data_IF_417449019007
#
_entry.id   IF_417449019007
#
_cell.length_a   1.000
_cell.length_b   1.000
_cell.length_c   1.000
_cell.angle_alpha   90.00
_cell.angle_beta   90.00
_cell.angle_gamma   90.00
#
_symmetry.space_group_name_H-M   'P 1'
#
loop_
_entity.id
_entity.type
_entity.pdbx_description
1 polymer ?
#
# COMPACT_ATOMS: atom_id res chain seq x y z
N UNK A 1 -13.92 -9.40 12.77
CA UNK A 1 -13.30 -9.35 11.15
C UNK A 1 -11.68 -8.07 11.49
N UNK A 2 -10.58 -8.32 11.04
CA UNK A 2 -9.84 -7.64 11.12
C UNK A 2 -9.85 -6.47 10.50
N UNK A 3 -9.29 -4.98 10.75
CA UNK A 3 -9.77 -3.97 10.36
C UNK A 3 -8.42 -3.45 10.40
N UNK A 4 -7.80 -2.65 9.05
CA UNK A 4 -6.88 -2.50 8.50
C UNK A 4 -6.01 -1.38 9.90
N UNK A 5 -5.05 -1.11 10.06
CA UNK A 5 -4.59 -0.08 11.04
C UNK A 5 -4.49 1.38 10.17
N UNK A 6 -4.95 2.41 10.19
CA UNK A 6 -4.95 3.31 9.61
C UNK A 6 -3.87 4.38 10.53
N UNK A 7 -3.56 4.80 9.70
CA UNK A 7 -1.91 6.19 10.71
C UNK A 7 -2.51 7.22 9.17
N UNK A 8 -2.22 8.53 9.53
CA UNK A 8 -2.10 9.67 8.23
C UNK A 8 -1.56 9.51 7.02
N UNK A 9 -0.16 8.60 6.92
CA UNK A 9 0.58 8.49 5.86
C UNK A 9 -0.44 7.17 4.89
N UNK A 10 -0.72 6.19 5.59
CA UNK A 10 -1.57 4.77 5.18
C UNK A 10 -2.77 5.16 4.57
N UNK A 11 -3.57 6.02 5.38
CA UNK A 11 -5.15 6.49 5.52
C UNK A 11 -5.66 6.76 4.02
N UNK A 12 -4.83 7.00 2.93
CA UNK A 12 -5.27 7.72 1.56
C UNK A 12 -5.16 6.28 0.85
N UNK A 13 -4.23 5.71 1.10
CA UNK A 13 -4.18 4.12 0.78
C UNK A 13 -5.11 2.68 0.98
N UNK A 14 -5.64 2.89 2.46
CA UNK A 14 -7.10 2.48 1.91
C UNK A 14 -8.06 3.46 1.48
N UNK A 15 -8.34 4.54 1.74
CA UNK A 15 -9.60 5.28 1.20
C UNK A 15 -9.43 4.79 -0.41
N UNK A 16 -8.60 4.70 -1.04
CA UNK A 16 -8.38 4.12 -2.79
C UNK A 16 -8.39 2.76 -2.36
N UNK A 17 -8.35 1.84 -1.85
CA UNK A 17 -8.54 0.63 -1.51
C UNK A 17 -10.13 -0.06 -1.29
N UNK A 18 -10.43 1.21 -0.58
CA UNK A 18 -12.60 0.89 -0.29
C UNK A 18 -12.81 1.33 -1.64
N UNK A 19 -12.43 2.16 -2.39
CA UNK A 19 -13.12 2.21 -3.99
C UNK A 19 -12.34 1.44 -4.50
N UNK A 20 -12.05 0.15 -4.86
CA UNK A 20 -11.37 -0.79 -5.70
C UNK A 20 -10.64 -0.06 -6.57
N UNK A 21 -9.63 1.04 -6.13
CA UNK A 21 -8.28 1.26 -6.65
C UNK A 21 -7.34 1.17 -5.50
N UNK A 22 -6.05 0.49 -6.84
CA UNK A 22 -4.61 0.33 -6.72
C UNK A 22 -3.73 1.85 -6.84
N UNK A 23 -3.91 2.28 -5.82
CA UNK A 23 -3.19 4.03 -6.10
C UNK A 23 -1.80 3.66 -4.77
N UNK A 24 -0.63 4.13 -5.35
CA UNK A 24 0.87 3.97 -5.13
C UNK A 24 1.43 5.83 -4.77
N UNK A 25 1.47 6.12 -3.71
CA UNK A 25 1.86 6.86 -2.98
C UNK A 25 3.20 7.46 -4.32
N UNK A 26 3.45 8.41 -5.10
CA UNK A 26 4.79 8.98 -5.82
C UNK A 26 5.05 9.95 -5.11
N UNK A 27 6.46 10.67 -5.39
CA UNK A 27 7.21 12.04 -4.44
C UNK A 27 6.37 12.77 -5.87
N UNK A 28 6.01 14.27 -5.83
CA UNK A 28 5.79 14.61 -6.73
C UNK A 28 6.77 15.47 -7.60
N UNK A 29 8.22 15.14 -7.08
CA UNK A 29 9.40 16.29 -7.46
C UNK A 29 9.93 15.39 -8.30
N UNK A 30 10.15 14.23 -7.89
CA UNK A 30 10.72 13.14 -8.09
C UNK A 30 10.46 11.95 -9.33
N UNK A 31 9.34 11.82 -8.81
CA UNK A 31 8.35 10.75 -9.72
C UNK A 31 8.77 8.98 -9.18
N UNK A 32 9.32 9.27 -7.73
CA UNK A 32 9.52 8.08 -7.43
C UNK A 32 8.78 7.12 -6.50
N UNK A 33 8.10 5.93 -6.79
CA UNK A 33 7.25 5.44 -6.39
C UNK A 33 7.65 4.60 -5.04
N UNK A 34 6.38 4.87 -3.86
CA UNK A 34 6.79 4.53 -2.56
C UNK A 34 5.76 3.69 -2.15
N UNK A 35 6.11 2.33 -1.79
CA UNK A 35 5.03 1.71 -1.21
C UNK A 35 6.24 0.74 -0.05
N UNK A 36 5.72 0.92 1.40
CA UNK A 36 4.43 1.75 1.93
C UNK A 36 4.43 2.48 1.85
N UNK A 37 3.57 3.74 2.62
CA UNK A 37 3.39 5.19 2.03
C UNK A 37 4.19 5.12 2.88
N UNK A 38 4.82 6.54 3.05
CA UNK A 38 5.37 7.79 3.94
C UNK A 38 5.68 9.02 3.81
N UNK A 39 5.74 9.43 4.76
CA UNK A 39 5.26 11.44 4.68
C UNK A 39 7.12 12.19 3.81
N UNK A 40 7.74 11.29 3.20
CA UNK A 40 8.75 12.05 2.80
C UNK A 40 9.38 10.76 1.66
N UNK A 41 10.31 11.73 0.86
CA UNK A 41 10.75 10.09 -0.20
C UNK A 41 12.19 10.00 -0.16
N UNK A 42 11.89 9.06 0.10
CA UNK A 42 13.66 8.19 0.56
C UNK A 42 14.69 8.57 -0.38
N UNK A 43 14.49 8.84 -1.80
CA UNK A 43 15.19 9.14 -3.33
C UNK A 43 15.28 10.48 -3.05
N UNK A 44 14.78 11.83 -2.66
CA UNK A 44 14.91 13.06 -2.84
C UNK A 44 14.98 13.93 -1.58
N UNK A 45 14.18 13.29 -0.79
CA UNK A 45 13.85 14.06 0.75
C UNK A 45 12.86 15.39 0.33
N UNK A 46 11.93 14.79 -0.59
CA UNK A 46 10.76 16.09 -0.91
C UNK A 46 9.95 15.03 -0.07
N UNK A 47 8.86 16.44 0.69
CA UNK A 47 7.48 15.63 1.72
C UNK A 47 6.53 15.91 0.57
N UNK A 48 6.27 16.44 -1.01
CA UNK A 48 5.85 16.91 -1.84
C UNK A 48 5.83 15.12 -2.94
N UNK A 49 3.77 14.89 -2.34
CA UNK A 49 3.17 13.49 -2.30
C UNK A 49 1.94 13.21 -4.10
N UNK A 50 2.15 12.41 -4.54
CA UNK A 50 1.20 12.50 -5.43
C UNK A 50 0.34 10.93 -5.09
N UNK A 51 -0.46 10.60 -5.63
CA UNK A 51 -1.30 9.46 -5.84
C UNK A 51 -2.03 9.26 -7.07
N UNK A 52 -1.26 7.83 -7.41
CA UNK A 52 -0.75 7.76 -8.98
C UNK A 52 -1.57 6.31 -9.18
N UNK A 53 -2.46 6.22 -9.91
CA UNK A 53 -3.49 4.88 -9.92
C UNK A 53 -2.48 4.07 -10.79
N UNK A 54 -2.59 2.64 -10.32
CA UNK A 54 -2.53 1.41 -10.53
C UNK A 54 -2.57 0.53 -12.33
N UNK A 55 -2.12 0.03 -12.95
CA UNK A 55 -3.32 -0.19 -14.08
C UNK A 55 -3.81 -1.61 -13.55
N UNK A 56 -2.95 -2.37 -11.87
CA UNK A 56 -3.90 -3.68 -12.01
C UNK A 56 -3.13 -4.55 -12.50
N UNK A 57 -1.85 -4.70 -12.97
CA UNK A 57 -1.17 -5.63 -13.87
C UNK A 57 0.22 -5.66 -12.96
N UNK A 58 0.84 -7.15 -12.72
CA UNK A 58 1.98 -7.41 -12.14
C UNK A 58 2.47 -8.86 -11.83
N UNK A 59 3.53 -8.99 -12.04
CA UNK A 59 3.78 -10.78 -11.96
C UNK A 59 4.29 -11.29 -10.21
N UNK A 60 4.04 -12.61 -10.01
CA UNK A 60 4.05 -12.91 -8.72
C UNK A 60 5.20 -12.84 -8.39
N UNK A 61 6.52 -12.28 -7.78
CA UNK A 61 7.59 -12.30 -7.02
C UNK A 61 7.88 -13.77 -5.94
N UNK A 62 6.78 -13.42 -5.42
CA UNK A 62 7.51 -14.97 -4.38
C UNK A 62 6.01 -14.69 -3.79
N UNK A 63 5.63 -15.85 -3.02
CA UNK A 63 4.38 -16.70 -2.72
C UNK A 63 5.15 -17.28 -1.38
N UNK A 64 4.00 -17.34 -0.46
CA UNK A 64 4.04 -18.48 0.78
C UNK A 64 2.63 -19.53 0.47
N UNK A 65 2.36 -20.65 1.04
CA UNK A 65 1.58 -21.62 1.57
C UNK A 65 1.40 -21.92 3.13
N UNK A 66 0.66 -20.97 3.67
CA UNK A 66 0.74 -21.38 5.24
C UNK A 66 -0.06 -22.66 5.41
N UNK A 67 0.39 -23.55 6.16
CA UNK A 67 -0.05 -24.77 6.80
C UNK A 67 -0.48 -24.84 8.18
N UNK A 68 -1.55 -25.48 9.13
CA UNK A 68 -2.25 -25.24 9.88
C UNK A 68 -1.16 -25.45 11.23
N UNK A 69 -1.43 -24.75 11.98
CA UNK A 69 -3.28 -24.01 12.77
C UNK A 69 -2.86 -22.76 11.95
N UNK A 70 -3.58 -22.24 11.16
CA UNK A 70 -3.73 -20.76 11.06
C UNK A 70 -4.33 -19.76 12.47
N UNK A 71 -3.58 -18.97 12.07
CA UNK A 71 -3.98 -18.03 13.29
C UNK A 71 -5.92 -17.89 13.82
N UNK A 72 -6.11 -18.68 15.08
CA UNK A 72 -7.15 -17.99 15.05
C UNK A 72 -7.77 -16.92 15.36
N UNK A 73 -9.02 -16.93 14.22
CA UNK A 73 -10.14 -15.67 14.14
C UNK A 73 -10.32 -15.04 12.27
N UNK A 74 -9.09 -15.57 11.68
CA UNK A 74 -9.88 -15.94 9.92
C UNK A 74 -10.68 -16.81 9.30
N UNK A 75 -11.14 -17.29 10.14
CA UNK A 75 -12.36 -18.80 10.00
C UNK A 75 -13.71 -18.24 11.05
N UNK A 76 -14.10 -17.30 10.04
CA UNK A 76 -15.21 -16.50 10.72
C UNK A 76 -16.06 -15.90 9.78
#
# INVERSE_FOLDING_TARGET
MLSPVTDPDGAPFWQYAAQGELRVQGCADCGELRFPPRPCCPHCQSFASEWRRMSGHGRIWSYVVPHPPLLLGVLG
#
